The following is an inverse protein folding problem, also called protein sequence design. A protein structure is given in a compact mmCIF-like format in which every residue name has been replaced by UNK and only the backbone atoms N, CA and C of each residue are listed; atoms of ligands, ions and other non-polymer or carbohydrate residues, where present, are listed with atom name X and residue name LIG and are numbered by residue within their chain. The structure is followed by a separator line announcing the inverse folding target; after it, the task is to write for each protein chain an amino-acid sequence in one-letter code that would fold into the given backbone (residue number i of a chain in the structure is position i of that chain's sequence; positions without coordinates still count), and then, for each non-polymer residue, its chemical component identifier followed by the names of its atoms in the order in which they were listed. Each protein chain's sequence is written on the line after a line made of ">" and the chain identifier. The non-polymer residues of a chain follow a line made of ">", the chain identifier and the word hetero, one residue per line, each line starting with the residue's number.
data_IF_006138314674
#
_entry.id   IF_006138314674
#
_cell.length_a   1.000
_cell.length_b   1.000
_cell.length_c   1.000
_cell.angle_alpha   90.00
_cell.angle_beta   90.00
_cell.angle_gamma   90.00
#
_symmetry.space_group_name_H-M   'P 1'
#
loop_
_entity.id
_entity.type
_entity.pdbx_description
1 polymer ?
#
# COMPACT_ATOMS: atom_id res chain seq x y z
N UNK A 1 17.31 -18.12 -13.89
CA UNK A 1 18.17 -16.93 -12.63
C UNK A 1 16.93 -15.84 -12.39
N UNK A 2 17.12 -16.44 -10.91
CA UNK A 2 16.21 -15.75 -9.88
C UNK A 2 15.93 -13.88 -10.74
N UNK A 3 14.53 -13.56 -11.07
CA UNK A 3 14.95 -12.06 -11.48
C UNK A 3 14.23 -11.12 -10.39
N UNK A 4 14.74 -9.86 -9.73
CA UNK A 4 13.62 -9.41 -8.92
C UNK A 4 12.98 -8.04 -9.64
N UNK A 5 12.23 -7.90 -9.41
CA UNK A 5 11.97 -6.63 -9.80
C UNK A 5 11.17 -5.38 -8.79
N UNK A 6 11.76 -4.54 -8.58
CA UNK A 6 11.70 -3.24 -7.64
C UNK A 6 10.71 -2.69 -8.18
N UNK A 7 9.52 -1.92 -7.59
CA UNK A 7 8.37 -0.63 -7.66
C UNK A 7 8.51 0.13 -6.54
N UNK A 8 8.87 1.49 -7.49
CA UNK A 8 8.53 2.80 -6.44
C UNK A 8 7.21 2.94 -6.29
N UNK A 9 6.40 3.23 -5.15
CA UNK A 9 4.91 4.10 -5.32
C UNK A 9 4.88 5.14 -4.13
N UNK A 10 4.05 5.72 -4.80
CA UNK A 10 3.83 7.17 -3.24
C UNK A 10 2.60 6.88 -3.14
N UNK A 11 1.62 7.09 -2.15
CA UNK A 11 0.32 6.89 -1.69
C UNK A 11 -0.27 8.36 -2.44
N UNK A 12 -1.53 8.25 -2.26
CA UNK A 12 -2.61 9.19 -2.89
C UNK A 12 -2.49 10.09 -1.99
N UNK A 13 -2.47 11.50 -1.96
CA UNK A 13 -2.70 12.31 -0.82
C UNK A 13 -4.06 12.47 -0.38
N UNK A 14 -4.37 13.13 0.65
CA UNK A 14 -5.49 13.54 1.26
C UNK A 14 -6.75 14.44 0.48
N UNK A 15 -6.13 14.85 -1.00
CA UNK A 15 -7.01 15.65 -1.82
C UNK A 15 -7.34 14.95 -2.84
N UNK A 16 -7.12 14.16 -3.15
CA UNK A 16 -8.08 13.17 -4.21
C UNK A 16 -9.28 11.98 -3.69
N UNK A 17 -10.01 11.84 -3.85
CA UNK A 17 -11.72 11.13 -3.79
C UNK A 17 -10.99 9.95 -3.04
N UNK A 18 -11.79 9.53 -2.21
CA UNK A 18 -12.12 8.11 -1.82
C UNK A 18 -11.91 7.08 -2.68
N UNK A 19 -12.68 7.09 -3.70
CA UNK A 19 -12.95 5.63 -4.59
C UNK A 19 -11.34 5.99 -5.60
N UNK A 20 -10.90 7.22 -5.95
CA UNK A 20 -9.28 6.57 -6.42
C UNK A 20 -7.98 6.54 -5.27
N UNK A 21 -8.43 7.22 -4.21
CA UNK A 21 -7.57 6.40 -3.23
C UNK A 21 -7.97 4.68 -3.12
N UNK A 22 -9.07 4.44 -2.86
CA UNK A 22 -9.48 3.05 -3.10
C UNK A 22 -8.69 2.28 -4.53
N UNK A 23 -9.18 2.36 -5.52
CA UNK A 23 -8.35 2.23 -6.77
C UNK A 23 -7.28 1.88 -7.05
N UNK A 24 -6.30 2.80 -6.07
CA UNK A 24 -4.81 2.63 -5.82
C UNK A 24 -4.51 1.56 -5.18
N UNK A 25 -5.04 1.37 -4.14
CA UNK A 25 -4.62 0.03 -3.43
C UNK A 25 -5.08 -1.08 -3.86
N UNK A 26 -6.51 -1.10 -4.86
CA UNK A 26 -6.87 -2.39 -5.54
C UNK A 26 -5.58 -2.59 -6.84
N UNK A 27 -5.85 -1.49 -7.71
CA UNK A 27 -4.58 -1.79 -7.99
C UNK A 27 -2.97 -2.70 -7.56
N UNK A 28 -2.63 -2.05 -6.34
CA UNK A 28 -1.34 -2.24 -6.25
C UNK A 28 -1.54 -3.80 -5.63
N UNK A 29 -2.45 -4.38 -4.53
CA UNK A 29 -3.29 -5.74 -4.44
C UNK A 29 -3.19 -6.93 -5.61
N UNK A 30 -3.37 -6.68 -6.28
CA UNK A 30 -3.93 -7.13 -7.30
C UNK A 30 -2.60 -7.40 -8.05
N UNK A 31 -1.83 -6.03 -8.48
CA UNK A 31 -0.06 -6.15 -8.84
C UNK A 31 0.59 -7.12 -8.18
N UNK A 32 0.29 -7.12 -6.60
CA UNK A 32 1.40 -7.83 -5.95
C UNK A 32 0.78 -9.32 -6.05
N UNK A 33 -0.33 -9.81 -6.01
CA UNK A 33 -0.84 -10.95 -6.77
C UNK A 33 -0.40 -11.93 -7.71
N UNK A 34 -0.52 -10.90 -8.81
CA UNK A 34 -0.37 -11.32 -9.95
C UNK A 34 0.98 -12.39 -10.19
N UNK A 35 0.65 -13.50 -10.76
CA UNK A 35 1.81 -14.44 -10.78
C UNK A 35 3.08 -14.37 -11.16
N UNK A 36 4.13 -14.47 -10.46
CA UNK A 36 5.02 -14.40 -11.35
C UNK A 36 6.18 -14.75 -10.22
N UNK A 37 7.05 -15.98 -11.14
CA UNK A 37 8.64 -16.56 -11.16
C UNK A 37 9.70 -16.36 -10.34
N UNK A 38 9.30 -14.61 -9.52
CA UNK A 38 10.38 -13.60 -9.34
C UNK A 38 9.76 -12.74 -7.92
N UNK A 39 10.77 -12.26 -7.64
CA UNK A 39 10.41 -11.54 -6.17
C UNK A 39 10.07 -10.08 -6.46
N UNK A 40 8.82 -9.92 -6.38
CA UNK A 40 8.45 -8.53 -6.06
C UNK A 40 8.60 -7.78 -4.88
N UNK A 41 9.11 -6.46 -4.70
CA UNK A 41 9.28 -5.64 -3.71
C UNK A 41 9.03 -4.53 -4.28
N UNK A 42 7.95 -3.89 -3.46
CA UNK A 42 7.56 -2.59 -4.20
C UNK A 42 7.94 -1.54 -2.03
N UNK A 43 8.16 -0.54 -2.62
CA UNK A 43 8.47 0.33 -1.70
C UNK A 43 8.39 2.03 -1.79
N UNK A 44 7.87 2.56 -0.96
CA UNK A 44 7.08 3.87 -1.11
C UNK A 44 6.70 3.89 0.18
N UNK A 45 6.00 5.68 0.03
CA UNK A 45 5.51 6.41 1.27
C UNK A 45 3.79 6.40 1.27
N UNK A 46 3.74 5.04 1.77
CA UNK A 46 2.43 4.71 1.96
C UNK A 46 1.05 5.47 2.44
N UNK A 47 2.10 6.36 2.87
CA UNK A 47 0.59 7.68 4.44
C UNK A 47 -0.03 6.46 5.43
N UNK A 48 0.12 4.99 5.61
CA UNK A 48 -0.23 4.33 6.17
C UNK A 48 -0.76 4.26 7.61
N UNK A 49 -1.13 4.77 8.01
CA UNK A 49 -1.54 4.68 9.45
C UNK A 49 -0.94 3.53 10.22
N UNK A 50 0.20 3.33 11.21
CA UNK A 50 0.54 2.09 11.41
C UNK A 50 0.14 2.30 13.13
N UNK A 51 -1.05 1.04 13.30
CA UNK A 51 -1.95 0.84 14.65
C UNK A 51 -0.50 0.53 15.37
N UNK A 52 -0.12 1.52 16.28
CA UNK A 52 1.37 1.29 17.53
C UNK A 52 -0.01 0.66 18.54
N UNK A 53 0.04 -0.68 18.49
CA UNK A 53 -0.82 -1.31 19.84
C UNK A 53 0.12 -2.47 20.04
N UNK A 54 1.17 -2.51 20.88
CA UNK A 54 2.17 -3.57 21.06
C UNK A 54 2.30 -4.70 20.81
N UNK A 55 0.62 -5.60 20.84
CA UNK A 55 0.71 -7.12 20.88
C UNK A 55 0.49 -7.22 19.52
N UNK A 56 0.40 -6.84 18.24
CA UNK A 56 0.15 -7.10 17.11
C UNK A 56 0.09 -6.02 15.82
N UNK A 57 0.95 -5.90 15.04
CA UNK A 57 1.37 -5.35 14.35
C UNK A 57 0.19 -5.68 12.98
N UNK A 58 -1.06 -4.94 13.04
CA UNK A 58 -2.36 -4.95 12.07
C UNK A 58 -2.33 -3.67 11.29
N UNK A 59 -2.08 -4.20 10.07
CA UNK A 59 -1.54 -2.93 8.71
C UNK A 59 -3.35 -2.72 8.73
N UNK A 60 -3.97 -1.60 9.06
CA UNK A 60 -5.20 -0.94 9.30
C UNK A 60 -5.96 -0.97 7.77
N UNK A 61 -7.23 -1.56 8.08
CA UNK A 61 -7.85 -0.98 6.53
C UNK A 61 -8.28 -0.41 5.80
N UNK A 62 -7.24 0.35 5.54
CA UNK A 62 -7.04 2.25 4.80
C UNK A 62 -7.91 3.16 5.67
N UNK A 63 -7.28 4.11 6.07
CA UNK A 63 -7.90 5.39 6.53
C UNK A 63 -7.19 6.72 6.66
N UNK A 64 -7.25 7.80 6.26
CA UNK A 64 -7.76 9.22 6.05
C UNK A 64 -9.01 9.18 6.95
N UNK A 65 -9.23 9.69 8.48
CA UNK A 65 -8.91 11.43 8.98
C UNK A 65 -8.14 11.18 10.06
N UNK A 66 -7.67 12.57 10.30
CA UNK A 66 -7.77 13.74 11.48
C UNK A 66 -8.21 15.10 11.20
N UNK A 67 -9.33 15.73 11.34
CA UNK A 67 -9.09 16.84 11.38
C UNK A 67 -8.79 17.40 12.94
N UNK A 68 -8.35 18.97 13.02
CA UNK A 68 -7.58 19.05 14.07
C UNK A 68 -8.19 18.89 15.62
#
# INVERSE_FOLDING_TARGET
>A
MPALTVFIAYAPTSSYNEDEIEAFYMDLEKFYREDHIFYKVIVGDFNAKIRRTPEEPHIGTHGLEWNE
#
